data_IF_761458963807
#
_entry.id   IF_761458963807
#
_cell.length_a   1.000
_cell.length_b   1.000
_cell.length_c   1.000
_cell.angle_alpha   90.00
_cell.angle_beta   90.00
_cell.angle_gamma   90.00
#
_symmetry.space_group_name_H-M   'P 1'
#
loop_
_entity.id
_entity.type
_entity.pdbx_description
1 polymer ?
#
# COMPACT_ATOMS: atom_id res chain seq x y z
N UNK A 1 2.92 -9.33 -7.77
CA UNK A 1 2.13 -8.78 -8.66
C UNK A 1 2.20 -7.92 -10.08
N UNK A 2 2.09 -8.00 -10.87
CA UNK A 2 2.15 -7.70 -12.41
C UNK A 2 1.20 -6.55 -12.54
N UNK A 3 1.46 -5.66 -12.94
CA UNK A 3 0.57 -4.21 -13.81
C UNK A 3 1.01 -4.02 -15.01
N UNK A 4 0.14 -4.39 -16.47
CA UNK A 4 0.82 -4.60 -17.52
C UNK A 4 -0.44 -3.16 -18.19
N UNK A 5 -0.01 -2.17 -18.88
CA UNK A 5 -0.76 -1.60 -19.73
C UNK A 5 -1.16 -1.91 -21.12
N UNK A 6 -2.33 -2.51 -21.41
CA UNK A 6 -2.42 -3.34 -22.78
C UNK A 6 -2.32 -2.67 -23.97
N UNK A 7 -2.67 -0.77 -24.02
CA UNK A 7 -2.21 0.30 -24.38
C UNK A 7 -0.75 0.23 -25.08
N UNK A 8 0.23 0.43 -24.01
CA UNK A 8 1.66 0.44 -23.63
C UNK A 8 2.63 -0.78 -24.06
N UNK A 9 1.63 -1.86 -23.47
CA UNK A 9 2.72 -3.34 -23.91
C UNK A 9 3.33 -3.27 -22.48
N UNK A 10 4.75 -3.09 -23.54
CA UNK A 10 6.19 -3.14 -22.60
C UNK A 10 7.59 -1.74 -22.82
N UNK A 11 6.24 -0.61 -23.04
CA UNK A 11 6.87 0.69 -22.55
C UNK A 11 6.71 0.98 -21.49
N UNK A 12 5.63 0.53 -20.34
CA UNK A 12 5.19 0.77 -19.03
C UNK A 12 4.70 -1.15 -18.37
N UNK A 13 5.71 -0.80 -17.44
CA UNK A 13 5.54 -1.78 -16.04
C UNK A 13 5.53 -1.07 -14.58
N UNK A 14 4.13 -1.66 -13.78
CA UNK A 14 4.65 -1.50 -12.64
C UNK A 14 4.59 -3.01 -11.90
N UNK A 15 5.66 -3.21 -11.31
CA UNK A 15 5.98 -4.71 -10.65
C UNK A 15 5.77 -4.34 -9.25
N UNK A 16 5.15 -5.41 -8.36
CA UNK A 16 5.14 -5.21 -7.13
C UNK A 16 5.44 -6.54 -6.43
N UNK A 17 6.48 -6.41 -5.20
CA UNK A 17 6.81 -7.20 -4.43
C UNK A 17 6.74 -7.27 -3.16
N UNK A 18 6.20 -8.26 -2.33
CA UNK A 18 6.07 -7.86 -0.71
C UNK A 18 6.25 -8.75 0.24
N UNK A 19 6.71 -8.68 1.00
CA UNK A 19 7.15 -9.47 2.25
C UNK A 19 6.93 -8.83 3.72
N UNK A 20 6.04 -9.49 4.61
CA UNK A 20 5.19 -9.31 5.50
C UNK A 20 6.55 -10.42 6.26
N UNK A 21 6.90 -9.36 7.62
CA UNK A 21 8.14 -9.89 8.62
C UNK A 21 7.74 -9.38 10.32
N UNK A 22 7.14 -10.58 11.24
CA UNK A 22 6.89 -10.36 12.29
C UNK A 22 7.88 -10.16 13.06
N UNK A 23 7.93 -9.47 13.62
CA UNK A 23 8.96 -8.33 15.09
C UNK A 23 9.59 -7.74 14.55
N UNK A 24 9.84 -7.57 12.90
CA UNK A 24 10.89 -6.59 12.32
C UNK A 24 10.30 -5.10 12.23
N UNK A 25 10.78 -4.20 12.84
CA UNK A 25 11.14 -2.94 12.53
C UNK A 25 11.38 -2.04 11.58
N UNK A 26 11.22 -2.48 10.42
CA UNK A 26 12.34 -1.73 9.29
C UNK A 26 13.78 -2.33 9.08
N UNK A 27 14.29 -3.24 9.42
CA UNK A 27 15.79 -3.37 10.21
C UNK A 27 16.48 -3.77 9.01
N UNK A 28 15.76 -4.88 8.19
CA UNK A 28 16.13 -5.27 7.08
C UNK A 28 16.54 -4.34 6.11
N UNK A 29 18.24 -4.57 5.81
CA UNK A 29 18.32 -3.85 4.62
C UNK A 29 18.23 -4.57 3.67
N UNK A 30 17.91 -5.67 3.10
CA UNK A 30 17.83 -6.38 2.25
C UNK A 30 16.78 -7.48 2.01
N UNK A 31 15.43 -7.02 2.72
CA UNK A 31 14.28 -8.08 3.26
C UNK A 31 14.18 -9.02 1.47
N UNK A 32 14.16 -8.59 0.85
CA UNK A 32 13.58 -8.97 -0.25
C UNK A 32 14.40 -9.56 -1.74
N UNK A 33 16.11 -9.78 -1.07
CA UNK A 33 16.53 -10.47 -1.65
C UNK A 33 17.36 -10.27 -2.57
N UNK A 34 16.86 -8.57 -3.36
CA UNK A 34 17.54 -8.07 -4.46
C UNK A 34 19.16 -7.86 -4.76
N UNK A 35 19.38 -8.09 -6.17
CA UNK A 35 20.76 -8.10 -6.15
C UNK A 35 21.54 -6.86 -5.26
N UNK A 36 22.83 -7.16 -5.52
CA UNK A 36 23.88 -5.65 -5.06
C UNK A 36 24.00 -4.72 -6.05
N UNK A 37 23.42 -4.77 -6.90
CA UNK A 37 23.22 -3.70 -7.79
C UNK A 37 21.91 -2.81 -7.80
N UNK A 38 20.52 -3.78 -7.35
CA UNK A 38 19.48 -2.98 -7.12
C UNK A 38 19.75 -2.14 -5.66
N UNK A 39 20.56 -3.17 -4.86
CA UNK A 39 20.34 -2.35 -3.84
C UNK A 39 20.58 -0.75 -3.91
N UNK A 40 22.06 -0.92 -4.57
CA UNK A 40 22.63 0.98 -4.85
C UNK A 40 21.90 1.47 -5.31
N UNK A 41 21.15 0.89 -6.50
CA UNK A 41 20.04 2.08 -7.15
C UNK A 41 18.60 1.96 -6.29
N UNK A 42 18.18 1.46 -5.57
CA UNK A 42 16.94 1.64 -4.12
C UNK A 42 17.02 3.21 -4.05
N UNK A 43 15.49 3.58 -4.09
CA UNK A 43 15.06 4.82 -2.93
C UNK A 43 14.71 4.37 -1.69
N UNK A 44 14.98 3.92 -0.58
CA UNK A 44 14.18 3.73 0.46
C UNK A 44 13.46 4.53 1.19
N UNK A 45 12.11 4.42 0.90
CA UNK A 45 10.71 4.90 1.76
C UNK A 45 10.54 4.16 2.84
N UNK A 46 10.23 5.07 4.11
CA UNK A 46 9.90 4.57 5.27
C UNK A 46 8.30 5.00 5.74
N UNK A 47 7.10 4.22 5.96
CA UNK A 47 5.76 4.53 5.60
C UNK A 47 5.78 4.33 7.22
N UNK A 48 5.51 5.62 7.87
CA UNK A 48 4.97 5.47 9.46
C UNK A 48 3.27 6.17 9.49
N UNK A 49 2.59 4.68 9.46
CA UNK A 49 1.10 4.89 9.33
C UNK A 49 0.15 6.25 10.19
N UNK A 50 0.82 6.22 11.59
CA UNK A 50 0.35 6.99 12.51
C UNK A 50 1.01 8.11 11.99
N UNK A 51 2.23 8.47 11.59
CA UNK A 51 3.39 10.10 12.09
C UNK A 51 3.36 10.74 10.57
N UNK A 52 3.11 9.63 9.69
CA UNK A 52 2.83 10.50 8.41
C UNK A 52 1.98 11.13 7.88
N UNK A 53 2.23 12.10 7.23
CA UNK A 53 1.12 13.46 6.79
C UNK A 53 0.50 12.80 5.45
N UNK A 54 -1.41 13.06 5.84
CA UNK A 54 -2.04 12.52 4.83
C UNK A 54 -2.72 13.93 4.15
N UNK A 55 -2.72 14.03 2.81
CA UNK A 55 -3.10 15.54 2.70
C UNK A 55 -4.90 15.54 2.75
N UNK A 56 -4.95 17.12 2.78
CA UNK A 56 -6.23 17.33 3.56
C UNK A 56 -7.22 16.73 3.02
N UNK A 57 -7.36 16.67 1.41
CA UNK A 57 -8.39 16.62 0.84
C UNK A 57 -8.65 14.77 1.18
N UNK A 58 -7.65 13.90 0.78
CA UNK A 58 -7.76 12.68 1.51
C UNK A 58 -7.73 11.93 2.90
N UNK A 59 -7.73 12.83 3.87
CA UNK A 59 -8.12 12.54 5.21
C UNK A 59 -9.27 12.55 5.83
N UNK A 60 -9.66 10.75 6.60
CA UNK A 60 -10.72 10.69 6.79
C UNK A 60 -10.44 10.52 8.76
N UNK A 61 -11.04 10.50 9.39
CA UNK A 61 -10.85 10.47 11.00
C UNK A 61 -10.99 8.63 11.25
N UNK A 62 -11.65 8.12 10.73
CA UNK A 62 -12.11 6.92 10.57
C UNK A 62 -11.02 6.23 10.12
N UNK A 63 -9.91 6.83 9.60
CA UNK A 63 -8.89 6.26 8.90
C UNK A 63 -7.53 6.53 9.78
N UNK A 64 -7.45 7.33 10.28
CA UNK A 64 -6.77 7.61 11.05
C UNK A 64 -5.92 6.58 12.45
N UNK A 65 -5.14 6.08 12.76
CA UNK A 65 -4.66 5.28 13.64
C UNK A 65 -4.68 5.93 15.02
N UNK A 66 -4.06 7.39 15.06
CA UNK A 66 -4.04 8.07 16.10
C UNK A 66 -5.46 8.16 16.68
N UNK A 67 -6.70 8.58 16.22
CA UNK A 67 -7.46 8.13 16.52
C UNK A 67 -8.67 7.17 16.90
N UNK A 68 -8.23 5.88 16.10
CA UNK A 68 -8.62 4.15 16.14
C UNK A 68 -8.46 3.51 17.25
N UNK A 69 -9.17 2.88 17.85
CA UNK A 69 -8.97 1.67 19.00
C UNK A 69 -9.72 0.29 18.27
N UNK A 70 -9.16 -0.59 18.90
CA UNK A 70 -9.38 -2.45 18.56
C UNK A 70 -10.40 -2.21 19.41
N UNK A 71 -11.87 -3.02 19.44
CA UNK A 71 -12.25 -3.33 20.62
C UNK A 71 -11.54 -5.09 20.75
N UNK A 72 -11.67 -5.83 19.34
CA UNK A 72 -11.40 -6.85 19.61
C UNK A 72 -9.59 -7.17 20.12
N UNK A 73 -8.86 -6.27 19.92
CA UNK A 73 -7.68 -6.65 19.70
C UNK A 73 -7.14 -5.66 20.82
N UNK A 74 -7.84 -4.55 21.29
CA UNK A 74 -7.14 -3.64 22.18
C UNK A 74 -5.86 -2.25 22.15
N UNK A 75 -5.94 -2.70 20.48
CA UNK A 75 -4.69 -2.39 19.78
C UNK A 75 -5.10 -0.63 19.34
N UNK A 76 -4.30 0.10 19.07
CA UNK A 76 -4.26 1.60 19.06
C UNK A 76 -5.14 2.40 20.52
N UNK A 77 -5.41 3.70 20.12
CA UNK A 77 -4.80 4.68 19.08
C UNK A 77 -3.13 4.70 19.48
N UNK A 78 -2.56 4.88 18.27
CA UNK A 78 -1.07 5.45 18.29
C UNK A 78 -0.55 6.79 18.04
N UNK A 79 -0.72 7.12 19.66
CA UNK A 79 -0.33 8.60 19.78
C UNK A 79 0.76 8.66 20.25
N UNK A 80 1.74 7.95 20.83
CA UNK A 80 3.17 7.95 21.01
C UNK A 80 3.90 8.08 19.68
N UNK A 81 4.44 9.18 19.43
CA UNK A 81 5.67 8.93 18.43
C UNK A 81 6.41 7.95 18.12
N UNK A 82 7.00 7.36 19.05
CA UNK A 82 7.80 6.43 18.81
C UNK A 82 6.59 5.04 18.92
N UNK A 83 5.61 4.96 19.19
CA UNK A 83 4.72 4.05 19.09
C UNK A 83 5.44 2.43 18.54
N UNK A 84 6.14 2.34 17.30
CA UNK A 84 6.54 1.69 16.66
C UNK A 84 7.91 0.41 17.20
N UNK A 85 8.25 1.31 18.57
CA UNK A 85 9.32 0.32 19.27
C UNK A 85 8.28 -0.49 20.86
N UNK A 86 7.14 0.48 20.98
CA UNK A 86 6.39 0.51 22.34
C UNK A 86 5.16 -0.59 21.81
N UNK A 87 4.81 -0.94 20.98
CA UNK A 87 3.74 -1.69 20.32
C UNK A 87 3.93 -3.18 20.00
N UNK A 88 3.55 -4.38 20.90
CA UNK A 88 3.91 -5.63 20.32
C UNK A 88 1.95 -6.43 20.30
N UNK A 89 2.18 -6.94 19.15
CA UNK A 89 3.17 -7.51 17.90
C UNK A 89 3.20 -6.74 17.15
N UNK A 90 4.38 -6.18 16.72
CA UNK A 90 4.29 -5.28 15.59
C UNK A 90 5.00 -6.19 14.07
N UNK A 91 4.56 -5.79 12.72
CA UNK A 91 5.07 -6.06 11.49
C UNK A 91 5.05 -5.12 10.70
N UNK A 92 6.50 -5.63 9.80
CA UNK A 92 7.06 -4.39 8.87
C UNK A 92 6.60 -5.27 7.23
N UNK A 93 5.66 -4.30 6.74
CA UNK A 93 5.54 -4.81 5.36
C UNK A 93 6.74 -4.27 4.38
N UNK A 94 7.23 -5.17 3.72
CA UNK A 94 8.80 -4.85 3.08
C UNK A 94 8.05 -5.06 1.74
N UNK A 95 7.78 -3.73 0.72
CA UNK A 95 7.62 -4.02 -0.61
C UNK A 95 8.90 -3.09 -1.57
N UNK A 96 9.08 -3.87 -2.30
CA UNK A 96 9.51 -3.74 -3.81
C UNK A 96 8.90 -3.29 -4.93
N UNK A 97 9.39 -2.06 -5.09
CA UNK A 97 8.47 -1.37 -6.79
C UNK A 97 9.44 -1.17 -7.39
N UNK A 98 9.41 -1.78 -8.60
CA UNK A 98 9.67 -1.29 -10.12
C UNK A 98 8.88 -0.59 -11.11
N UNK A 99 9.09 0.67 -11.05
CA UNK A 99 8.28 1.23 -12.33
C UNK A 99 8.68 1.83 -13.39
N UNK A 100 8.64 1.27 -14.15
CA UNK A 100 9.46 1.54 -15.78
C UNK A 100 8.54 2.04 -16.58
N UNK A 101 8.88 3.07 -17.10
CA UNK A 101 8.05 4.30 -18.43
C UNK A 101 8.99 4.55 -19.66
N UNK A 102 8.98 3.89 -20.88
CA UNK A 102 10.16 4.33 -21.63
C UNK A 102 9.47 4.79 -23.16
N UNK A 103 9.55 6.21 -22.57
CA UNK A 103 9.24 7.15 -23.73
C UNK A 103 10.11 8.58 -23.51
N UNK A 104 10.80 8.57 -24.60
CA UNK A 104 12.45 10.09 -24.66
C UNK A 104 11.33 10.90 -23.70
N UNK A 105 12.01 11.70 -23.20
CA UNK A 105 12.03 13.75 -22.87
C UNK A 105 10.93 13.30 -21.84
N UNK A 106 9.96 12.56 -21.35
CA UNK A 106 9.10 12.54 -20.26
C UNK A 106 9.35 11.46 -19.32
N UNK A 107 10.13 10.46 -19.10
CA UNK A 107 10.57 9.20 -18.91
C UNK A 107 10.47 9.27 -17.22
N UNK A 108 11.36 10.14 -16.89
CA UNK A 108 11.38 10.32 -15.75
C UNK A 108 10.95 10.89 -15.08
N UNK A 109 10.15 12.04 -15.34
CA UNK A 109 8.71 12.91 -14.66
C UNK A 109 7.79 11.98 -14.26
N UNK A 110 7.50 11.22 -15.27
CA UNK A 110 6.32 9.91 -15.17
C UNK A 110 6.52 9.28 -14.10
N UNK A 111 8.27 8.27 -14.29
CA UNK A 111 8.33 7.75 -12.97
C UNK A 111 8.23 8.79 -11.55
N UNK A 112 8.60 9.24 -11.64
CA UNK A 112 8.74 10.70 -10.21
C UNK A 112 7.46 10.57 -10.01
N UNK A 113 6.29 10.97 -10.52
CA UNK A 113 5.13 10.69 -10.23
C UNK A 113 4.52 9.81 -10.19
N UNK A 114 4.62 8.78 -10.77
CA UNK A 114 3.72 7.37 -10.36
C UNK A 114 4.91 6.87 -8.85
N UNK A 115 6.00 6.95 -8.41
CA UNK A 115 6.73 6.86 -7.37
C UNK A 115 5.92 7.71 -5.78
N UNK A 116 5.65 8.94 -6.44
CA UNK A 116 4.81 9.72 -5.64
C UNK A 116 3.26 9.55 -4.65
N UNK A 117 2.49 8.67 -6.20
CA UNK A 117 1.30 7.83 -6.53
C UNK A 117 1.39 6.87 -5.02
N UNK A 118 2.46 5.90 -5.88
CA UNK A 118 2.64 4.80 -5.41
C UNK A 118 2.78 4.50 -3.46
N UNK A 119 3.48 5.91 -3.19
CA UNK A 119 3.97 5.93 -1.95
C UNK A 119 2.52 6.43 -1.44
N UNK A 120 1.88 7.49 -1.72
CA UNK A 120 0.38 7.69 -0.97
C UNK A 120 -0.53 6.56 -1.03
N UNK A 121 -0.66 5.84 -1.82
CA UNK A 121 -1.55 5.09 -2.19
C UNK A 121 -1.12 3.80 -0.79
N UNK A 122 -0.16 3.57 -0.67
CA UNK A 122 0.27 2.29 0.52
C UNK A 122 0.38 3.04 1.57
N UNK A 123 0.31 4.71 1.64
CA UNK A 123 0.44 4.88 3.00
C UNK A 123 -1.26 4.90 3.33
N UNK A 124 -2.07 5.34 2.63
CA UNK A 124 -3.43 5.81 2.70
C UNK A 124 -4.05 3.76 3.33
N UNK A 125 -3.71 3.01 2.39
CA UNK A 125 -3.78 1.40 2.32
C UNK A 125 -3.41 1.05 3.92
N UNK A 126 -2.45 1.32 4.33
CA UNK A 126 -2.08 0.78 5.43
C UNK A 126 -2.47 1.28 6.74
N UNK A 127 -2.56 2.63 6.87
CA UNK A 127 -3.80 3.58 7.64
C UNK A 127 -5.09 2.73 8.07
N UNK A 128 -5.65 2.63 6.62
CA UNK A 128 -7.28 1.68 6.50
C UNK A 128 -7.32 0.64 7.14
N UNK A 129 -6.13 -0.41 6.57
CA UNK A 129 -5.85 -1.81 7.13
C UNK A 129 -5.85 -1.65 8.85
N UNK A 130 -5.15 -0.71 9.06
CA UNK A 130 -4.71 -1.05 10.51
C UNK A 130 -6.40 -0.99 11.39
N UNK A 131 -7.19 0.61 10.94
CA UNK A 131 -8.67 1.30 11.08
C UNK A 131 -9.23 0.06 10.96
N UNK A 132 -9.17 -0.52 9.87
CA UNK A 132 -10.04 -2.11 9.80
C UNK A 132 -9.87 -3.16 10.61
N UNK A 133 -8.80 -3.37 11.47
CA UNK A 133 -8.61 -4.21 12.40
C UNK A 133 -9.89 -5.54 13.31
N UNK A 134 -10.46 -4.89 13.19
CA UNK A 134 -11.68 -5.54 13.87
C UNK A 134 -12.72 -5.99 12.77
N UNK A 135 -12.54 -5.41 11.81
CA UNK A 135 -13.22 -6.00 10.42
C UNK A 135 -12.97 -6.92 9.67
N UNK A 136 -11.60 -7.38 9.92
CA UNK A 136 -10.98 -8.61 9.39
C UNK A 136 -9.92 -9.80 10.32
N UNK A 137 -10.12 -9.24 11.90
CA UNK A 137 -9.37 -9.89 13.09
C UNK A 137 -10.28 -11.06 13.40
N UNK A 138 -9.74 -12.12 13.42
CA UNK A 138 -10.71 -13.51 13.61
C UNK A 138 -10.86 -14.62 12.50
N UNK A 139 -10.75 -13.54 11.52
CA UNK A 139 -11.53 -13.97 9.86
C UNK A 139 -10.65 -15.49 9.35
N UNK A 140 -11.37 -16.22 9.12
CA UNK A 140 -10.82 -18.17 9.05
C UNK A 140 -10.13 -17.41 7.35
N UNK A 141 -9.42 -18.35 6.85
CA UNK A 141 -8.74 -18.05 5.48
C UNK A 141 -10.06 -18.42 4.64
N UNK A 142 -11.02 -19.29 4.81
CA UNK A 142 -12.12 -19.86 4.29
C UNK A 142 -13.06 -18.38 3.75
N UNK A 143 -13.40 -17.65 5.01
CA UNK A 143 -14.00 -16.05 4.83
C UNK A 143 -13.51 -15.14 3.90
N UNK A 144 -11.75 -15.08 4.11
CA UNK A 144 -11.29 -14.42 2.93
C UNK A 144 -11.59 -14.89 2.08
N UNK A 145 -11.18 -16.34 1.63
CA UNK A 145 -11.08 -16.45 -0.10
C UNK A 145 -13.09 -16.34 -0.77
N UNK A 146 -13.72 -16.41 0.26
CA UNK A 146 -14.95 -15.81 -0.26
C UNK A 146 -15.05 -14.54 -0.06
N UNK A 147 -14.41 -13.62 0.45
CA UNK A 147 -14.43 -11.83 0.38
C UNK A 147 -13.91 -11.67 -1.43
N UNK A 148 -12.42 -12.43 -0.96
CA UNK A 148 -11.89 -11.98 -2.60
C UNK A 148 -12.44 -12.54 -3.88
N UNK A 149 -13.10 -14.00 -3.81
CA UNK A 149 -14.35 -14.69 -4.78
C UNK A 149 -15.25 -13.35 -5.28
N UNK A 150 -16.35 -12.78 -4.16
CA UNK A 150 -17.02 -11.60 -4.20
C UNK A 150 -16.39 -10.73 -4.80
N UNK A 151 -15.63 -10.16 -4.00
CA UNK A 151 -14.62 -8.86 -4.60
C UNK A 151 -14.53 -8.73 -6.54
N UNK A 152 -13.75 -10.19 -6.38
CA UNK A 152 -13.80 -10.02 -8.04
C UNK A 152 -14.60 -10.45 -8.69
N UNK A 153 -15.81 -10.71 -8.67
CA UNK A 153 -17.44 -10.69 -9.05
C UNK A 153 -17.75 -9.72 -9.20
N UNK A 154 -17.77 -8.81 -8.61
CA UNK A 154 -17.99 -7.93 -7.94
C UNK A 154 -17.46 -6.57 -9.43
N UNK A 155 -15.73 -6.37 -9.16
CA UNK A 155 -15.24 -5.72 -9.82
C UNK A 155 -15.33 -6.19 -11.73
N UNK A 156 -15.57 -7.16 -11.74
CA UNK A 156 -15.83 -7.87 -13.64
C UNK A 156 -17.07 -7.62 -13.90
N UNK A 157 -17.81 -7.54 -13.08
CA UNK A 157 -19.68 -6.96 -13.37
C UNK A 157 -19.47 -5.47 -13.70
N UNK A 158 -18.79 -4.85 -12.85
CA UNK A 158 -18.61 -3.39 -13.14
C UNK A 158 -17.67 -2.62 -14.40
N UNK A 159 -16.53 -4.05 -15.03
CA UNK A 159 -16.15 -3.99 -15.86
C UNK A 159 -17.13 -4.06 -16.87
N UNK A 160 -17.82 -5.07 -16.72
CA UNK A 160 -18.85 -5.44 -18.18
C UNK A 160 -19.44 -4.75 -18.24
N UNK A 161 -20.37 -3.81 -17.45
CA UNK A 161 -21.30 -2.50 -17.52
C UNK A 161 -20.74 -1.44 -18.13
N UNK A 162 -19.37 -1.31 -18.40
CA UNK A 162 -18.29 0.13 -18.65
C UNK A 162 -18.53 1.06 -17.52
N UNK A 163 -18.86 1.15 -16.52
CA UNK A 163 -18.61 1.51 -15.08
C UNK A 163 -16.86 1.64 -15.21
N UNK A 164 -16.12 2.26 -15.93
CA UNK A 164 -14.81 2.80 -15.56
C UNK A 164 -15.30 3.41 -14.19
N UNK A 165 -14.86 3.01 -13.05
CA UNK A 165 -14.37 4.08 -12.12
C UNK A 165 -13.40 4.50 -12.48
N UNK A 166 -13.57 5.74 -13.64
CA UNK A 166 -12.47 7.07 -13.31
C UNK A 166 -12.40 7.37 -12.18
N UNK A 167 -11.69 7.42 -11.51
CA UNK A 167 -10.66 7.94 -10.34
C UNK A 167 -10.90 9.73 -10.90
N UNK A 168 -11.40 10.08 -10.22
CA UNK A 168 -11.74 11.66 -10.87
C UNK A 168 -10.11 12.03 -10.90
N UNK A 169 -9.57 12.33 -11.68
CA UNK A 169 -8.55 13.14 -12.32
C UNK A 169 -8.52 14.51 -12.50
N UNK A 170 -9.39 14.66 -11.84
CA UNK A 170 -10.16 16.37 -11.77
C UNK A 170 -9.82 17.14 -10.71
N UNK A 171 -9.31 16.44 -9.80
CA UNK A 171 -8.92 16.79 -7.98
C UNK A 171 -7.13 16.35 -8.42
N UNK A 172 -6.36 16.34 -9.32
CA UNK A 172 -4.97 16.28 -9.17
C UNK A 172 -4.28 17.82 -9.59
#
# INVERSE_FOLDING_TARGET
MFLKNGYMKDYFSIVYETLHVDGSRGELENALKISKEDLKKRNVIIIDIANDKIPSNDYKPEEDPKLYHSEKTGRGPLTDPDWKNKVEPVMTCYKLVYIEFKWFGIQGKVESFLAKTVHTLFTKFHRQLFCWTDKWYGMTLEEIRNLEAKTKQDLDAKRNEGEIVANNLEDL
#
